data_IF_491064959365
#
_entry.id   IF_491064959365
#
_cell.length_a   1.000
_cell.length_b   1.000
_cell.length_c   1.000
_cell.angle_alpha   90.00
_cell.angle_beta   90.00
_cell.angle_gamma   90.00
#
_symmetry.space_group_name_H-M   'P 1'
#
loop_
_entity.id
_entity.type
_entity.pdbx_description
1 polymer ?
#
# COMPACT_ATOMS: atom_id res chain seq x y z
N UNK A 1 -30.06 -10.61 -8.61
CA UNK A 1 -29.27 -9.61 -8.83
C UNK A 1 -27.64 -10.02 -8.46
N UNK A 2 -26.79 -9.48 -9.35
CA UNK A 2 -25.31 -9.63 -8.30
C UNK A 2 -24.33 -8.49 -9.11
N UNK A 3 -24.00 -7.67 -8.17
CA UNK A 3 -22.79 -6.88 -8.28
C UNK A 3 -21.27 -7.67 -8.88
N UNK A 4 -20.67 -6.86 -9.61
CA UNK A 4 -19.54 -7.25 -10.17
C UNK A 4 -18.32 -6.22 -10.56
N UNK A 5 -17.00 -6.41 -9.95
CA UNK A 5 -16.05 -5.37 -10.24
C UNK A 5 -15.27 -5.56 -11.32
N UNK A 6 -15.17 -7.02 -11.85
CA UNK A 6 -14.51 -7.18 -13.01
C UNK A 6 -15.20 -9.05 -13.57
N UNK A 7 -16.12 -8.68 -14.19
CA UNK A 7 -16.49 -10.00 -14.26
C UNK A 7 -15.69 -11.00 -15.27
N UNK A 8 -15.58 -11.81 -14.89
CA UNK A 8 -14.92 -13.19 -15.76
C UNK A 8 -15.99 -14.32 -16.49
N UNK A 9 -17.22 -14.47 -15.39
CA UNK A 9 -17.83 -15.49 -15.13
C UNK A 9 -19.03 -15.35 -14.19
N UNK A 10 -20.14 -16.10 -14.55
CA UNK A 10 -21.46 -16.06 -13.10
C UNK A 10 -20.73 -16.36 -12.45
N UNK A 11 -20.95 -15.36 -11.19
CA UNK A 11 -20.21 -15.10 -9.94
C UNK A 11 -18.57 -14.90 -9.82
N UNK A 12 -18.32 -15.04 -10.78
CA UNK A 12 -16.83 -14.79 -10.82
C UNK A 12 -16.31 -13.41 -11.52
N UNK A 13 -15.52 -12.98 -10.13
CA UNK A 13 -15.11 -11.45 -11.02
C UNK A 13 -13.60 -11.38 -10.49
N UNK A 14 -12.64 -10.53 -11.21
CA UNK A 14 -10.81 -10.51 -10.87
C UNK A 14 -11.36 -8.93 -10.07
N UNK A 15 -10.71 -8.99 -8.51
CA UNK A 15 -10.92 -8.19 -7.51
C UNK A 15 -10.15 -6.93 -8.30
N UNK A 16 -10.24 -5.95 -8.43
CA UNK A 16 -9.66 -4.46 -8.56
C UNK A 16 -8.09 -4.08 -7.93
N UNK A 17 -8.07 -4.80 -6.81
CA UNK A 17 -6.99 -4.36 -6.15
C UNK A 17 -5.34 -5.67 -5.46
N UNK A 18 -6.19 -6.48 -7.24
CA UNK A 18 -5.39 -7.77 -6.73
C UNK A 18 -4.04 -7.10 -6.46
N UNK A 19 -3.64 -6.46 -7.48
CA UNK A 19 -1.67 -6.41 -8.12
C UNK A 19 -1.74 -5.46 -6.48
N UNK A 20 -2.38 -5.23 -6.34
CA UNK A 20 -2.02 -4.07 -4.60
C UNK A 20 -1.79 -5.31 -3.44
N UNK A 21 -2.69 -6.37 -3.50
CA UNK A 21 -2.14 -7.54 -2.90
C UNK A 21 -1.25 -8.27 -2.89
N UNK A 22 -0.93 -8.27 -4.08
CA UNK A 22 0.23 -9.39 -4.02
C UNK A 22 2.00 -8.42 -3.55
N UNK A 23 1.75 -7.52 -4.32
CA UNK A 23 2.75 -6.15 -3.24
C UNK A 23 2.57 -6.16 -2.06
N UNK A 24 1.69 -6.15 -1.48
CA UNK A 24 1.55 -6.00 0.22
C UNK A 24 2.31 -7.80 0.33
N UNK A 25 2.19 -8.68 -0.15
CA UNK A 25 2.72 -10.34 0.46
C UNK A 25 4.36 -9.81 0.14
N UNK A 26 4.84 -8.84 -1.52
CA UNK A 26 5.99 -9.28 -0.96
C UNK A 26 6.40 -7.98 -0.32
N UNK A 27 5.98 -7.37 0.24
CA UNK A 27 6.80 -6.10 1.34
C UNK A 27 6.40 -7.00 2.63
N UNK A 28 5.29 -7.45 3.14
CA UNK A 28 5.70 -8.35 4.17
C UNK A 28 6.77 -9.10 4.55
N UNK A 29 7.54 -10.17 3.38
CA UNK A 29 8.13 -10.65 3.29
C UNK A 29 9.68 -10.12 3.46
N UNK A 30 9.49 -8.92 2.38
CA UNK A 30 10.79 -7.84 2.49
C UNK A 30 10.87 -7.20 3.63
N UNK A 31 10.07 -6.99 4.50
CA UNK A 31 10.16 -6.17 5.65
C UNK A 31 10.46 -7.23 6.53
N UNK A 32 9.96 -8.44 6.77
CA UNK A 32 10.43 -9.75 8.12
C UNK A 32 11.78 -9.89 7.34
N UNK A 33 12.33 -10.10 6.38
CA UNK A 33 13.91 -10.24 6.33
C UNK A 33 14.40 -8.99 6.86
N UNK A 34 14.54 -7.57 6.37
CA UNK A 34 15.16 -6.74 6.86
C UNK A 34 15.07 -6.49 8.72
N UNK A 35 13.91 -7.01 8.95
CA UNK A 35 14.14 -7.14 10.60
C UNK A 35 14.75 -8.06 10.66
N UNK A 36 14.64 -9.69 10.23
CA UNK A 36 15.92 -10.19 10.96
C UNK A 36 17.29 -9.86 10.45
N UNK A 37 17.69 -9.35 9.68
CA UNK A 37 19.11 -9.38 9.16
C UNK A 37 19.74 -7.96 9.85
N UNK A 38 18.82 -6.78 10.35
CA UNK A 38 19.27 -6.25 11.65
C UNK A 38 18.76 -6.90 13.06
N UNK A 39 17.88 -8.15 13.10
CA UNK A 39 18.20 -8.42 14.44
C UNK A 39 19.81 -9.01 14.59
N UNK A 40 20.30 -9.65 13.77
CA UNK A 40 21.47 -10.44 13.73
C UNK A 40 22.42 -9.25 13.66
N UNK A 41 22.71 -8.38 13.34
CA UNK A 41 23.56 -7.08 12.56
C UNK A 41 23.30 -6.31 14.45
N UNK A 42 22.67 -6.38 14.99
CA UNK A 42 22.63 -5.90 16.38
C UNK A 42 23.23 -6.44 17.20
N UNK A 43 23.94 -7.67 16.60
CA UNK A 43 24.41 -8.30 17.75
C UNK A 43 26.56 -8.05 17.31
N UNK A 44 27.15 -7.67 18.11
CA UNK A 44 28.81 -7.37 17.68
C UNK A 44 29.10 -8.47 17.68
N UNK A 45 29.66 -8.79 16.84
CA UNK A 45 31.09 -9.82 16.60
C UNK A 45 32.81 -9.30 17.42
N UNK A 46 32.84 -9.93 18.71
CA UNK A 46 34.30 -9.51 18.81
C UNK A 46 34.95 -10.56 18.27
N UNK A 47 36.24 -10.08 17.58
CA UNK A 47 36.92 -10.68 16.95
C UNK A 47 38.53 -10.67 17.75
N UNK A 48 38.87 -11.70 17.96
CA UNK A 48 40.58 -11.49 18.71
C UNK A 48 41.45 -12.13 17.76
N UNK A 49 42.68 -11.67 17.62
CA UNK A 49 43.54 -12.05 17.18
C UNK A 49 44.72 -12.42 17.89
N UNK A 50 45.90 -12.89 18.19
CA UNK A 50 46.33 -13.31 19.27
C UNK A 50 47.10 -14.97 18.93
N UNK A 51 48.80 -14.54 19.33
CA UNK A 51 49.73 -15.46 19.08
C UNK A 51 49.78 -16.51 20.38
N UNK A 52 49.11 -16.00 21.47
CA UNK A 52 49.54 -16.68 22.67
C UNK A 52 48.30 -18.30 22.86
N UNK A 53 48.67 -19.15 22.86
CA UNK A 53 48.03 -20.00 23.24
C UNK A 53 46.98 -20.30 24.63
N UNK A 54 48.12 -19.93 25.71
CA UNK A 54 47.22 -19.54 26.81
C UNK A 54 46.40 -18.35 27.20
N UNK A 55 45.86 -17.64 26.15
CA UNK A 55 44.66 -16.24 26.16
C UNK A 55 43.58 -17.00 26.85
N UNK A 56 43.21 -16.40 27.74
CA UNK A 56 42.15 -16.73 28.10
C UNK A 56 40.99 -15.07 27.69
N UNK A 57 40.29 -15.30 26.88
CA UNK A 57 39.20 -13.95 26.87
C UNK A 57 38.41 -14.03 28.04
N UNK A 58 38.49 -12.93 29.00
CA UNK A 58 37.63 -12.49 30.45
C UNK A 58 37.27 -11.31 29.99
N UNK A 59 36.05 -11.30 29.46
CA UNK A 59 34.51 -9.83 29.05
C UNK A 59 33.75 -9.89 30.35
N UNK A 60 33.82 -8.68 31.30
CA UNK A 60 33.15 -8.38 32.16
C UNK A 60 33.21 -7.05 32.60
N UNK A 61 32.02 -6.62 32.72
CA UNK A 61 31.92 -5.10 33.11
C UNK A 61 33.10 -4.62 34.05
N UNK A 62 33.39 -5.42 34.87
CA UNK A 62 34.10 -5.64 36.30
C UNK A 62 35.15 -5.77 36.64
N UNK A 63 35.54 -6.12 35.09
CA UNK A 63 37.18 -6.43 34.66
C UNK A 63 38.22 -6.06 33.53
N UNK A 64 38.77 -5.24 33.31
CA UNK A 64 40.12 -5.53 32.56
C UNK A 64 40.28 -6.23 31.53
N UNK A 65 40.11 -6.36 30.20
CA UNK A 65 40.89 -7.65 29.08
C UNK A 65 42.00 -7.34 29.41
N UNK A 66 42.81 -8.21 29.57
CA UNK A 66 44.83 -8.26 29.20
C UNK A 66 44.64 -8.56 27.53
N UNK A 67 45.25 -8.08 27.18
CA UNK A 67 46.24 -8.52 25.46
C UNK A 67 47.72 -8.66 25.71
N UNK A 68 47.87 -9.53 24.81
CA UNK A 68 49.38 -10.06 24.76
C UNK A 68 50.45 -8.33 23.50
N UNK A 69 51.29 -8.25 23.38
CA UNK A 69 51.88 -7.34 23.37
C UNK A 69 51.57 -7.13 21.50
N UNK A 70 51.28 -8.06 20.85
CA UNK A 70 51.02 -7.95 19.57
C UNK A 70 49.48 -8.72 19.46
N UNK A 71 48.60 -8.69 20.17
CA UNK A 71 47.38 -9.25 20.51
C UNK A 71 46.46 -8.02 20.35
N UNK A 72 45.77 -8.38 19.14
CA UNK A 72 43.80 -7.05 18.45
C UNK A 72 42.99 -7.71 18.88
N UNK A 73 41.69 -7.29 19.07
CA UNK A 73 40.50 -6.90 19.91
C UNK A 73 39.84 -5.99 19.44
N UNK A 74 38.75 -6.24 17.97
CA UNK A 74 37.86 -5.26 17.69
C UNK A 74 36.27 -5.83 17.38
N UNK A 75 35.24 -5.03 17.52
CA UNK A 75 34.13 -5.41 17.43
C UNK A 75 34.30 -5.12 15.92
N UNK A 76 33.87 -6.29 15.13
CA UNK A 76 33.39 -7.07 13.87
C UNK A 76 31.61 -6.41 13.20
N UNK A 77 31.57 -4.99 12.91
CA UNK A 77 30.34 -4.88 12.09
C UNK A 77 30.39 -4.74 10.57
N UNK A 78 28.84 -5.14 10.19
CA UNK A 78 29.10 -5.35 8.91
C UNK A 78 28.65 -3.84 8.82
N UNK A 79 28.98 -3.24 7.37
CA UNK A 79 28.76 -1.96 7.07
C UNK A 79 27.81 -0.96 6.59
N UNK A 80 26.85 -1.98 7.31
CA UNK A 80 25.27 -1.50 7.28
C UNK A 80 24.95 -1.32 5.55
N UNK A 81 25.64 -1.00 4.72
CA UNK A 81 25.39 -0.77 2.89
C UNK A 81 24.12 -1.99 2.62
N UNK A 82 24.32 -3.50 2.92
CA UNK A 82 22.91 -3.81 2.74
C UNK A 82 21.50 -3.66 3.25
N UNK A 83 22.14 -3.69 4.76
CA UNK A 83 20.81 -2.68 5.56
C UNK A 83 19.93 -1.70 4.83
N UNK A 84 21.13 -0.71 4.64
CA UNK A 84 20.35 0.87 3.60
C UNK A 84 19.39 0.40 2.42
N UNK A 85 20.24 -0.58 1.50
CA UNK A 85 19.85 -0.91 0.03
C UNK A 85 18.54 -1.78 0.38
N UNK A 86 18.14 -2.45 1.51
CA UNK A 86 17.10 -3.20 1.71
C UNK A 86 15.70 -2.43 2.08
N UNK A 87 16.34 -1.18 3.26
CA UNK A 87 15.45 -0.04 3.19
C UNK A 87 14.60 0.31 1.91
N UNK A 88 15.78 1.16 1.22
CA UNK A 88 15.48 1.97 -0.24
C UNK A 88 14.75 0.93 -0.92
N UNK A 89 14.63 -0.01 -1.06
CA UNK A 89 13.75 -1.16 -1.84
C UNK A 89 12.48 -1.39 -1.43
N UNK A 90 12.58 -1.10 0.07
CA UNK A 90 11.53 -1.59 0.78
C UNK A 90 10.33 0.44 0.50
N UNK A 91 10.74 1.20 0.73
CA UNK A 91 10.72 2.40 0.10
C UNK A 91 10.12 2.65 -1.07
N UNK A 92 10.68 2.30 -2.15
CA UNK A 92 10.52 2.48 -3.66
C UNK A 92 9.48 1.32 -3.62
N UNK A 93 8.80 0.16 -3.22
CA UNK A 93 8.37 -0.74 -2.30
C UNK A 93 6.56 -0.06 -2.85
N UNK A 94 6.80 0.59 -1.21
CA UNK A 94 5.86 1.45 -1.00
C UNK A 94 5.13 2.53 -1.94
N UNK A 95 5.93 2.74 -2.84
CA UNK A 95 5.72 4.17 -4.28
C UNK A 95 5.05 2.96 -5.12
N UNK A 96 5.43 2.14 -5.31
CA UNK A 96 5.17 1.09 -6.25
C UNK A 96 3.66 0.61 -6.06
N UNK A 97 3.58 0.33 -4.61
CA UNK A 97 1.71 0.38 -3.65
C UNK A 97 1.26 1.51 -4.15
N UNK A 98 1.50 2.64 -4.07
CA UNK A 98 0.71 3.74 -3.85
C UNK A 98 0.58 4.12 -5.32
N UNK A 99 1.03 3.85 -6.07
CA UNK A 99 0.80 3.98 -8.03
C UNK A 99 -0.08 2.93 -7.89
N UNK A 100 -0.11 1.40 -7.47
CA UNK A 100 -0.95 0.33 -7.57
C UNK A 100 -2.20 0.59 -7.16
N UNK A 101 -2.34 1.35 -5.89
CA UNK A 101 -3.63 1.85 -5.12
C UNK A 101 -4.26 2.77 -5.91
N UNK A 102 -3.37 3.91 -6.47
CA UNK A 102 -4.11 5.34 -6.65
C UNK A 102 -4.31 4.89 -8.56
N UNK A 103 -4.43 3.54 -9.18
CA UNK A 103 -5.17 3.40 -10.44
C UNK A 103 -6.50 3.09 -10.26
N UNK A 104 -7.07 3.13 -8.98
CA UNK A 104 -8.31 3.35 -9.03
C UNK A 104 -9.16 4.65 -8.68
N UNK A 105 -8.21 5.93 -8.81
CA UNK A 105 -8.43 7.21 -8.74
C UNK A 105 -7.92 7.35 -10.06
N UNK A 106 -6.87 7.23 -10.92
CA UNK A 106 -6.60 8.11 -11.43
C UNK A 106 -7.69 7.74 -12.84
N UNK A 107 -8.03 8.93 -13.30
CA UNK A 107 -8.90 8.67 -14.55
C UNK A 107 -7.97 7.83 -15.67
N UNK A 108 -8.43 7.30 -16.88
CA UNK A 108 -7.78 6.70 -18.12
C UNK A 108 -7.98 7.76 -18.87
N UNK A 109 -6.01 8.22 -18.58
CA UNK A 109 -5.73 8.66 -19.93
C UNK A 109 -5.76 8.17 -20.97
N UNK A 110 -6.75 8.15 -21.91
CA UNK A 110 -6.78 7.36 -23.50
C UNK A 110 -5.92 8.48 -23.95
N UNK A 111 -4.50 7.75 -24.05
CA UNK A 111 -3.55 8.48 -25.12
C UNK A 111 -4.35 8.64 -26.56
N UNK A 112 -3.90 9.54 -27.15
CA UNK A 112 -4.14 9.95 -28.86
C UNK A 112 -5.56 10.06 -29.31
N UNK A 113 -6.35 10.59 -29.28
CA UNK A 113 -7.29 10.73 -29.92
C UNK A 113 -8.14 12.31 -30.12
N UNK A 114 -8.36 12.77 -31.38
CA UNK A 114 -8.71 14.37 -32.44
C UNK A 114 -9.57 14.87 -31.87
N UNK A 115 -9.27 16.09 -31.67
CA UNK A 115 -10.55 17.05 -30.72
C UNK A 115 -11.37 17.26 -31.31
N UNK A 116 -12.46 16.35 -32.12
CA UNK A 116 -13.69 16.31 -32.24
C UNK A 116 -13.97 15.31 -31.27
N UNK A 117 -13.69 14.01 -30.57
CA UNK A 117 -14.07 13.44 -29.62
C UNK A 117 -14.13 14.01 -28.08
N UNK A 118 -13.20 15.08 -28.02
CA UNK A 118 -13.19 14.98 -26.72
C UNK A 118 -14.41 15.96 -25.71
N UNK A 119 -15.44 16.23 -26.89
CA UNK A 119 -16.38 16.77 -26.17
C UNK A 119 -17.92 16.08 -25.64
N UNK A 120 -17.69 14.91 -26.51
CA UNK A 120 -18.93 13.73 -26.22
C UNK A 120 -18.13 13.14 -24.91
N UNK A 121 -16.97 12.97 -24.83
CA UNK A 121 -16.16 12.05 -23.48
C UNK A 121 -16.55 12.65 -22.26
N UNK A 122 -16.77 13.94 -21.94
CA UNK A 122 -16.90 14.38 -20.87
C UNK A 122 -17.82 14.16 -19.51
N UNK A 123 -18.43 13.09 -19.74
CA UNK A 123 -19.22 12.44 -19.12
C UNK A 123 -18.29 10.68 -19.16
N UNK A 124 -17.64 10.44 -19.50
CA UNK A 124 -16.64 9.62 -19.81
C UNK A 124 -15.13 9.55 -19.11
N UNK A 125 -14.46 10.51 -18.56
CA UNK A 125 -13.95 10.87 -17.83
C UNK A 125 -14.08 10.59 -16.07
N UNK A 126 -14.64 9.30 -15.98
CA UNK A 126 -14.93 8.85 -14.55
C UNK A 126 -13.82 8.20 -14.22
N UNK A 127 -13.50 8.09 -13.21
CA UNK A 127 -12.42 6.94 -12.49
C UNK A 127 -13.23 5.48 -12.23
N UNK A 128 -11.96 4.46 -12.25
CA UNK A 128 -12.45 2.96 -12.13
C UNK A 128 -13.21 3.18 -10.79
N UNK A 129 -12.69 3.91 -10.08
CA UNK A 129 -13.86 3.57 -8.88
C UNK A 129 -14.88 4.43 -9.03
N UNK A 130 -15.48 5.26 -9.63
CA UNK A 130 -16.78 6.28 -10.07
C UNK A 130 -17.32 5.23 -10.70
N UNK A 131 -16.84 4.87 -11.64
CA UNK A 131 -17.74 3.74 -12.39
C UNK A 131 -18.20 2.68 -11.77
N UNK A 132 -17.44 1.93 -10.44
CA UNK A 132 -17.57 0.54 -9.94
C UNK A 132 -18.94 1.38 -8.67
N UNK A 133 -18.49 2.80 -8.44
CA UNK A 133 -19.77 3.17 -7.64
C UNK A 133 -21.14 3.70 -8.34
N UNK A 134 -20.98 3.83 -9.59
CA UNK A 134 -22.03 3.79 -10.20
C UNK A 134 -22.89 2.48 -10.95
N UNK A 135 -22.17 1.61 -11.08
CA UNK A 135 -22.74 0.16 -11.05
C UNK A 135 -23.46 -0.39 -9.71
N UNK A 136 -23.00 0.17 -9.12
CA UNK A 136 -23.30 -0.62 -7.35
C UNK A 136 -24.85 0.33 -7.28
N UNK A 137 -25.01 1.61 -7.32
CA UNK A 137 -25.90 2.38 -7.28
C UNK A 137 -27.27 1.70 -8.16
N UNK A 138 -26.53 1.51 -9.32
CA UNK A 138 -27.83 0.79 -10.20
C UNK A 138 -28.36 -0.58 -9.73
N UNK A 139 -27.13 -1.28 -9.03
CA UNK A 139 -27.54 -2.42 -8.89
C UNK A 139 -28.82 -2.36 -7.53
N UNK A 140 -28.69 -1.24 -6.64
CA UNK A 140 -29.21 -0.85 -5.73
C UNK A 140 -30.81 -0.76 -5.96
N UNK A 141 -30.47 0.14 -7.24
CA UNK A 141 -31.81 0.61 -7.89
C UNK A 141 -33.05 -0.39 -8.13
N UNK A 142 -31.94 -1.18 -8.96
CA UNK A 142 -32.61 -2.92 -9.37
C UNK A 142 -33.37 -3.70 -8.35
N UNK A 143 -32.44 -3.68 -6.95
CA UNK A 143 -33.00 -4.76 -5.85
C UNK A 143 -34.43 -3.66 -5.27
N UNK A 144 -34.29 -2.88 -5.18
CA UNK A 144 -35.17 -1.99 -4.64
C UNK A 144 -36.89 -1.97 -5.82
N UNK A 145 -36.17 -2.13 -6.79
CA UNK A 145 -37.50 -2.13 -8.37
C UNK A 145 -38.21 -3.89 -7.89
N UNK A 146 -37.55 -4.66 -8.00
CA UNK A 146 -37.72 -5.86 -7.50
C UNK A 146 -38.48 -6.14 -6.03
N UNK A 147 -38.53 -4.83 -5.11
CA UNK A 147 -39.23 -4.88 -3.60
C UNK A 147 -40.29 -4.26 -3.81
N UNK A 148 -39.97 -3.60 -4.66
CA UNK A 148 -41.84 -2.46 -5.21
C UNK A 148 -42.38 -3.97 -5.66
N UNK A 149 -41.92 -4.41 -6.79
CA UNK A 149 -43.03 -5.43 -7.43
C UNK A 149 -43.43 -6.31 -6.49
N UNK A 150 -42.69 -6.90 -5.56
CA UNK A 150 -42.77 -7.40 -4.71
C UNK A 150 -44.51 -6.95 -3.70
N UNK A 151 -43.90 -6.10 -3.28
CA UNK A 151 -45.76 -5.57 -2.91
C UNK A 151 -46.09 -4.74 -3.36
N UNK A 152 -45.97 -5.30 -4.76
CA UNK A 152 -47.42 -4.69 -6.13
C UNK A 152 -47.30 -2.94 -6.14
N UNK A 153 -46.17 -2.70 -5.73
CA UNK A 153 -46.28 -0.76 -6.76
C UNK A 153 -45.43 -1.07 -7.26
N UNK A 154 -45.61 -0.01 -8.08
CA UNK A 154 -45.51 0.43 -9.68
C UNK A 154 -43.75 1.11 -9.69
N UNK A 155 -43.23 1.72 -8.25
CA UNK A 155 -41.41 2.09 -8.54
C UNK A 155 -41.03 1.88 -7.23
N UNK A 156 -39.78 1.43 -7.49
CA UNK A 156 -38.61 1.07 -6.36
C UNK A 156 -38.35 2.27 -5.80
N UNK A 157 -38.50 3.49 -6.33
CA UNK A 157 -37.16 4.74 -6.17
C UNK A 157 -36.05 4.78 -7.13
N UNK A 158 -35.15 6.01 -7.18
CA UNK A 158 -33.87 5.66 -7.44
C UNK A 158 -32.60 6.20 -6.06
N UNK A 159 -31.56 5.59 -6.45
CA UNK A 159 -30.27 5.86 -6.36
C UNK A 159 -29.46 6.48 -6.46
N UNK A 160 -29.01 7.69 -5.52
CA UNK A 160 -28.15 8.67 -6.36
C UNK A 160 -26.34 8.71 -5.47
N UNK A 161 -25.29 8.36 -6.09
CA UNK A 161 -24.54 8.53 -5.50
C UNK A 161 -23.46 9.73 -5.83
N UNK A 162 -22.94 10.15 -5.00
CA UNK A 162 -22.47 11.33 -4.67
C UNK A 162 -20.90 11.16 -3.93
N UNK A 163 -20.14 10.67 -4.76
CA UNK A 163 -18.61 10.10 -4.15
C UNK A 163 -17.88 11.77 -4.69
N UNK A 164 -16.86 12.17 -3.87
CA UNK A 164 -15.67 12.66 -4.08
C UNK A 164 -14.81 12.10 -4.84
N UNK A 165 -14.82 11.70 -6.14
CA UNK A 165 -13.76 10.87 -6.43
C UNK A 165 -12.51 11.53 -7.47
N UNK A 166 -12.11 12.93 -6.47
CA UNK A 166 -11.02 13.64 -7.39
C UNK A 166 -9.42 13.06 -6.95
N UNK A 167 -8.87 12.86 -7.64
CA UNK A 167 -7.02 12.81 -7.46
C UNK A 167 -6.20 13.65 -6.04
N UNK A 168 -7.24 14.65 -6.35
CA UNK A 168 -6.55 16.31 -4.98
C UNK A 168 -7.20 15.36 -3.55
N UNK A 169 -6.93 14.32 -3.10
CA UNK A 169 -6.79 14.39 -1.71
C UNK A 169 -5.77 15.28 -1.14
N UNK A 170 -6.12 16.82 -0.87
CA UNK A 170 -5.39 17.68 0.03
C UNK A 170 -6.18 17.35 1.45
N UNK A 171 -5.67 17.09 2.27
CA UNK A 171 -6.05 17.04 3.55
C UNK A 171 -6.25 18.52 4.47
N UNK A 172 -5.79 19.60 3.87
CA UNK A 172 -5.44 20.87 4.16
C UNK A 172 -6.78 21.69 3.60
N UNK A 173 -7.60 21.31 2.66
CA UNK A 173 -8.79 21.89 2.46
C UNK A 173 -10.27 21.45 2.69
N UNK A 174 -10.06 20.35 3.12
CA UNK A 174 -11.14 19.17 3.64
C UNK A 174 -11.46 19.80 5.03
N UNK A 175 -10.69 20.28 6.33
CA UNK A 175 -10.87 20.42 7.44
C UNK A 175 -11.39 21.72 7.24
N UNK A 176 -11.39 23.39 6.60
CA UNK A 176 -11.89 24.22 6.63
C UNK A 176 -13.65 24.18 6.45
N UNK A 177 -13.38 23.21 5.55
CA UNK A 177 -14.89 22.90 5.26
C UNK A 177 -15.98 22.04 6.17
N UNK A 178 -15.34 20.84 6.74
CA UNK A 178 -16.16 20.45 8.01
C UNK A 178 -16.11 21.63 9.32
N UNK A 179 -15.42 22.41 9.22
CA UNK A 179 -15.49 23.54 9.99
C UNK A 179 -16.65 24.44 9.87
N UNK A 180 -16.53 24.92 8.50
CA UNK A 180 -18.16 25.20 8.62
C UNK A 180 -19.56 24.45 8.56
N UNK A 181 -19.59 23.12 8.09
CA UNK A 181 -20.47 23.00 8.51
C UNK A 181 -21.01 22.59 9.59
N UNK A 182 -20.54 22.50 10.67
CA UNK A 182 -20.79 22.14 12.20
C UNK A 182 -20.67 23.48 12.64
N UNK A 183 -20.23 24.66 11.92
CA UNK A 183 -20.75 26.45 12.64
C UNK A 183 -22.29 26.95 11.47
N UNK A 184 -22.96 26.11 10.93
CA UNK A 184 -23.98 26.54 10.43
C UNK A 184 -24.99 25.52 10.47
#
# INVERSE_FOLDING_TARGET
MTFYTGRTGPLTAKPPLLELAHLNVKHWQSQSDQDNLLHVARVPLLFVFTDDDQFQLTISSASATRMPKDGNAKYVEHTGAAITAGRDSLNDLVEDMRMAGAKLLQKDKQQTKTAAQANEEAAQELSPLARLAGQFADCLAQLLQIMADYQGQTQGGHVEMRGNFDSDFAPEVSLPNLISMANS
#
